data_IF_680626646955
#
_entry.id   IF_680626646955
#
_cell.length_a   1.000
_cell.length_b   1.000
_cell.length_c   1.000
_cell.angle_alpha   90.00
_cell.angle_beta   90.00
_cell.angle_gamma   90.00
#
_symmetry.space_group_name_H-M   'P 1'
#
loop_
_entity.id
_entity.type
_entity.pdbx_description
1 polymer ?
#
# COMPACT_ATOMS: atom_id res chain seq x y z
N UNK A 1 37.00 -24.01 -21.52
CA UNK A 1 36.11 -23.28 -21.17
C UNK A 1 35.06 -23.40 -20.21
N UNK A 2 34.71 -22.96 -19.04
CA UNK A 2 33.72 -23.40 -18.20
C UNK A 2 32.58 -22.39 -18.39
N UNK A 3 31.61 -23.49 -18.39
CA UNK A 3 30.21 -22.47 -18.87
C UNK A 3 29.93 -22.10 -17.71
N UNK A 4 29.50 -20.47 -17.58
CA UNK A 4 29.53 -20.00 -16.73
C UNK A 4 27.83 -20.60 -16.32
N UNK A 5 27.43 -21.49 -15.22
CA UNK A 5 26.69 -21.67 -14.93
C UNK A 5 25.51 -20.23 -14.46
N UNK A 6 24.74 -20.67 -15.06
CA UNK A 6 23.23 -19.69 -15.11
C UNK A 6 23.18 -19.51 -13.63
N UNK A 7 23.40 -17.88 -13.15
CA UNK A 7 22.69 -17.43 -11.72
C UNK A 7 21.36 -18.24 -11.96
N UNK A 8 20.65 -19.34 -10.52
CA UNK A 8 19.09 -19.15 -10.67
C UNK A 8 18.43 -17.83 -10.62
N UNK A 9 17.86 -17.76 -11.50
CA UNK A 9 16.62 -16.70 -11.50
C UNK A 9 15.52 -17.07 -11.26
N UNK A 10 14.90 -15.95 -10.20
CA UNK A 10 13.38 -15.72 -10.07
C UNK A 10 12.21 -17.01 -11.09
N UNK A 11 11.86 -17.63 -10.46
CA UNK A 11 10.95 -18.19 -11.91
C UNK A 11 9.72 -17.55 -11.66
N UNK A 12 9.16 -17.20 -13.17
CA UNK A 12 8.32 -16.49 -13.80
C UNK A 12 6.91 -17.41 -13.58
N UNK A 13 6.71 -18.33 -12.49
CA UNK A 13 5.48 -18.47 -12.53
C UNK A 13 4.22 -18.09 -12.10
N UNK A 14 3.86 -16.62 -12.47
CA UNK A 14 2.78 -15.69 -12.25
C UNK A 14 2.14 -15.69 -13.80
N UNK A 15 1.07 -15.84 -13.61
CA UNK A 15 -0.12 -16.11 -15.21
C UNK A 15 -0.45 -14.67 -15.16
N UNK A 16 -1.29 -14.16 -15.99
CA UNK A 16 -1.16 -12.49 -16.61
C UNK A 16 -2.84 -12.20 -15.55
N UNK A 17 -3.44 -13.19 -15.31
CA UNK A 17 -4.87 -13.04 -14.56
C UNK A 17 -4.10 -12.59 -13.10
N UNK A 18 -3.23 -13.44 -12.48
CA UNK A 18 -2.68 -13.09 -10.95
C UNK A 18 -1.73 -11.81 -11.46
N UNK A 19 -1.22 -11.22 -11.98
CA UNK A 19 -0.49 -10.15 -11.94
C UNK A 19 -2.22 -9.04 -11.92
N UNK A 20 -2.84 -9.06 -12.84
CA UNK A 20 -4.17 -8.20 -13.44
C UNK A 20 -4.78 -8.13 -11.58
N UNK A 21 -5.06 -9.17 -10.65
CA UNK A 21 -5.60 -9.37 -9.33
C UNK A 21 -4.56 -8.76 -8.89
N UNK A 22 -3.48 -8.71 -8.55
CA UNK A 22 -2.45 -8.71 -7.62
C UNK A 22 -2.65 -6.96 -8.03
N UNK A 23 -2.34 -6.59 -8.90
CA UNK A 23 -2.20 -4.97 -9.62
C UNK A 23 -3.92 -4.38 -9.11
N UNK A 24 -4.99 -4.85 -9.25
CA UNK A 24 -6.28 -4.72 -8.56
C UNK A 24 -6.20 -4.56 -6.91
N UNK A 25 -6.03 -5.70 -6.37
CA UNK A 25 -6.16 -5.98 -5.33
C UNK A 25 -4.91 -5.91 -4.11
N UNK A 26 -3.88 -5.99 -4.72
CA UNK A 26 -3.07 -6.18 -3.99
C UNK A 26 -2.93 -4.31 -2.89
N UNK A 27 -3.77 -3.49 -3.59
CA UNK A 27 -3.93 -1.67 -2.73
C UNK A 27 -5.43 -1.63 -2.25
N UNK A 28 -5.68 -2.96 -2.29
CA UNK A 28 -7.31 -2.74 -1.22
C UNK A 28 -6.77 -3.47 0.30
N UNK A 29 -6.05 -2.72 0.96
CA UNK A 29 -6.26 -3.66 2.29
C UNK A 29 -7.10 -2.61 3.46
N UNK A 30 -6.13 -2.53 5.03
CA UNK A 30 -6.96 -1.94 5.76
C UNK A 30 -7.05 -0.53 6.24
N UNK A 31 -6.19 0.01 5.26
CA UNK A 31 -6.17 1.83 4.84
C UNK A 31 -7.20 1.98 4.44
N UNK A 32 -8.22 1.36 3.50
CA UNK A 32 -9.34 1.55 3.23
C UNK A 32 -10.74 1.08 4.06
N UNK A 33 -10.49 -0.01 4.75
CA UNK A 33 -11.38 -1.01 5.43
C UNK A 33 -11.15 -0.37 6.95
N UNK A 34 -10.25 -0.18 7.63
CA UNK A 34 -9.84 -0.04 8.82
C UNK A 34 -9.36 1.85 9.29
N UNK A 35 -8.57 2.04 8.36
CA UNK A 35 -7.93 3.73 8.36
C UNK A 35 -9.04 4.58 8.05
N UNK A 36 -9.75 4.18 7.20
CA UNK A 36 -11.47 5.05 7.18
C UNK A 36 -11.91 5.71 7.92
N UNK A 37 -11.72 4.67 9.04
CA UNK A 37 -12.56 5.33 11.09
C UNK A 37 -11.82 6.59 10.84
N UNK A 38 -10.60 7.06 11.10
CA UNK A 38 -9.96 8.36 10.96
C UNK A 38 -10.14 9.45 10.44
N UNK A 39 -9.77 8.84 8.98
CA UNK A 39 -10.48 9.67 8.26
C UNK A 39 -11.54 10.06 8.08
N UNK A 40 -12.52 9.26 8.36
CA UNK A 40 -14.15 9.71 8.68
C UNK A 40 -14.31 10.94 10.04
N UNK A 41 -13.52 10.65 10.70
CA UNK A 41 -13.69 11.40 12.36
C UNK A 41 -12.90 12.98 11.89
N UNK A 42 -12.15 12.73 11.10
CA UNK A 42 -11.56 13.95 10.76
C UNK A 42 -12.26 14.58 9.83
N UNK A 43 -12.84 14.24 8.55
CA UNK A 43 -13.10 14.79 7.60
C UNK A 43 -14.87 14.79 7.58
N UNK A 44 -15.64 13.56 8.38
CA UNK A 44 -17.15 13.63 7.80
C UNK A 44 -17.21 13.38 6.66
N UNK A 45 -18.40 13.59 5.81
CA UNK A 45 -18.79 13.72 4.64
C UNK A 45 -17.86 13.88 3.50
N UNK A 46 -16.85 14.97 4.02
CA UNK A 46 -15.62 15.32 2.82
C UNK A 46 -14.43 14.34 2.72
N UNK A 47 -14.82 12.94 3.38
CA UNK A 47 -13.45 12.20 3.16
C UNK A 47 -13.46 11.63 1.85
N UNK A 48 -14.54 11.34 1.03
CA UNK A 48 -14.89 11.44 -0.59
C UNK A 48 -13.65 12.07 -1.51
N UNK A 49 -13.69 13.62 -1.10
CA UNK A 49 -12.85 14.62 -1.39
C UNK A 49 -11.37 14.69 -1.36
N UNK A 50 -11.00 14.05 -0.23
CA UNK A 50 -9.78 13.73 0.66
C UNK A 50 -9.11 12.14 -0.08
N UNK A 51 -10.11 11.46 -0.46
CA UNK A 51 -9.25 9.98 -1.08
C UNK A 51 -9.66 10.60 -2.94
N UNK A 52 -10.23 11.70 -3.29
CA UNK A 52 -10.42 11.92 -4.75
C UNK A 52 -8.97 13.38 -4.55
N UNK A 53 -8.52 13.49 -4.00
CA UNK A 53 -7.27 14.42 -3.70
C UNK A 53 -5.81 13.50 -3.86
N UNK A 54 -6.20 12.71 -2.88
CA UNK A 54 -5.32 11.53 -2.74
C UNK A 54 -4.88 10.84 -3.77
N UNK A 55 -5.96 10.34 -4.23
CA UNK A 55 -5.55 9.29 -5.72
C UNK A 55 -5.18 10.28 -6.71
N UNK A 56 -5.86 11.55 -7.26
CA UNK A 56 -5.45 12.35 -7.90
C UNK A 56 -3.55 12.56 -8.33
N UNK A 57 -3.35 12.78 -6.93
CA UNK A 57 -1.60 13.00 -7.05
C UNK A 57 -1.06 11.78 -6.90
N UNK A 58 -1.34 10.61 -6.41
CA UNK A 58 -1.01 9.27 -6.39
C UNK A 58 -1.46 8.72 -7.85
N UNK A 59 -2.01 8.84 -9.04
CA UNK A 59 -2.26 8.56 -10.24
C UNK A 59 -1.13 9.19 -10.97
N UNK A 60 -0.51 10.31 -10.89
CA UNK A 60 0.08 11.14 -11.79
C UNK A 60 1.70 10.85 -11.11
N UNK A 61 2.07 10.32 -10.03
CA UNK A 61 2.89 9.41 -9.33
C UNK A 61 3.31 8.25 -10.03
N UNK A 62 2.14 7.47 -10.18
CA UNK A 62 2.03 6.32 -11.06
C UNK A 62 2.03 6.43 -12.15
N UNK A 63 1.82 7.79 -13.04
CA UNK A 63 2.26 8.13 -14.56
C UNK A 63 3.67 8.23 -14.24
N UNK A 64 4.59 8.66 -13.81
CA UNK A 64 5.95 8.76 -13.77
C UNK A 64 6.38 7.71 -13.86
N UNK A 65 6.15 6.96 -12.75
CA UNK A 65 6.32 5.65 -12.88
C UNK A 65 6.48 4.55 -13.75
N UNK A 66 5.36 4.91 -14.60
CA UNK A 66 4.89 4.13 -15.79
C UNK A 66 5.90 4.52 -16.69
N UNK A 67 6.11 5.91 -16.95
CA UNK A 67 6.36 6.19 -18.30
C UNK A 67 8.27 5.73 -17.87
N UNK A 68 8.67 5.28 -16.76
CA UNK A 68 9.92 5.30 -17.05
C UNK A 68 9.93 3.52 -17.02
N UNK A 69 8.85 3.21 -16.46
CA UNK A 69 8.69 1.65 -16.50
C UNK A 69 8.95 1.01 -18.10
N UNK A 70 7.74 1.86 -18.65
CA UNK A 70 7.79 1.59 -20.45
C UNK A 70 8.94 1.03 -21.11
N UNK A 71 9.80 2.64 -20.73
CA UNK A 71 10.90 2.67 -21.13
C UNK A 71 11.99 1.81 -21.00
N UNK A 72 12.00 1.23 -19.71
CA UNK A 72 13.17 0.42 -19.59
C UNK A 72 12.51 -0.71 -18.33
N UNK A 73 11.86 -1.82 -18.96
CA UNK A 73 10.85 -2.48 -17.96
C UNK A 73 11.88 -3.57 -17.33
N UNK A 74 12.03 -3.44 -15.59
CA UNK A 74 13.10 -3.52 -14.69
C UNK A 74 12.44 -4.17 -13.70
N UNK A 75 12.78 -5.44 -13.48
CA UNK A 75 12.54 -6.12 -12.03
C UNK A 75 12.80 -5.45 -10.45
N UNK A 76 14.13 -4.31 -10.79
CA UNK A 76 14.31 -3.56 -9.71
C UNK A 76 13.61 -2.26 -9.67
N UNK A 77 12.63 -1.96 -10.87
CA UNK A 77 11.80 -0.28 -10.68
C UNK A 77 12.65 0.25 -10.02
N UNK A 78 11.83 1.54 -9.41
CA UNK A 78 11.66 2.82 -8.90
C UNK A 78 13.32 2.63 -8.36
N UNK A 79 13.45 1.72 -7.63
CA UNK A 79 15.05 1.68 -7.11
C UNK A 79 16.19 1.52 -8.25
N UNK A 80 16.02 0.69 -9.20
CA UNK A 80 16.62 0.67 -10.11
C UNK A 80 16.82 2.06 -10.93
N UNK A 81 15.94 2.70 -11.39
CA UNK A 81 15.89 4.08 -11.80
C UNK A 81 16.16 5.08 -10.98
N UNK A 82 16.01 5.39 -10.05
CA UNK A 82 16.80 6.16 -9.01
C UNK A 82 18.53 5.65 -8.86
N UNK A 83 18.77 4.86 -8.57
CA UNK A 83 20.58 4.46 -8.84
C UNK A 83 20.89 4.88 -10.21
N UNK A 84 20.22 5.06 -11.56
CA UNK A 84 20.59 4.97 -13.10
C UNK A 84 20.13 6.64 -13.14
N UNK A 85 19.77 7.46 -13.07
CA UNK A 85 19.05 8.64 -13.33
C UNK A 85 19.57 9.44 -11.90
N UNK A 86 19.18 9.32 -10.99
CA UNK A 86 19.62 10.30 -9.55
C UNK A 86 21.23 9.92 -9.09
N UNK A 87 21.69 8.79 -8.89
CA UNK A 87 22.47 7.93 -8.54
C UNK A 87 22.97 7.08 -7.67
N UNK A 88 23.63 6.37 -6.80
CA UNK A 88 24.04 5.20 -6.20
C UNK A 88 23.30 5.26 -5.25
N UNK A 89 23.47 6.47 -4.29
CA UNK A 89 22.52 6.37 -2.73
C UNK A 89 21.33 6.91 -3.05
N UNK A 90 20.42 7.64 -3.37
CA UNK A 90 19.24 7.46 -3.85
C UNK A 90 18.96 5.99 -4.61
N UNK A 91 19.77 5.22 -5.33
CA UNK A 91 19.19 4.13 -5.40
C UNK A 91 18.86 3.17 -3.91
N UNK A 92 20.34 2.49 -3.21
CA UNK A 92 20.03 2.05 -2.18
C UNK A 92 19.31 2.75 -1.48
N UNK A 93 18.85 3.83 -0.84
CA UNK A 93 17.63 4.63 -0.01
C UNK A 93 16.47 4.31 -0.61
N UNK A 94 16.30 4.29 -2.08
CA UNK A 94 15.05 3.95 -2.66
C UNK A 94 14.44 2.18 -2.29
N UNK A 95 15.42 1.50 -2.54
CA UNK A 95 15.27 0.00 -2.15
C UNK A 95 15.31 -0.66 -0.80
N UNK A 96 15.91 -0.09 -0.05
CA UNK A 96 16.25 -0.33 1.69
C UNK A 96 14.63 0.24 2.07
N UNK A 97 14.57 1.52 1.80
CA UNK A 97 13.08 2.00 2.18
C UNK A 97 11.87 1.53 1.74
N UNK A 98 12.03 0.81 0.96
CA UNK A 98 10.64 0.46 0.19
C UNK A 98 10.72 -1.26 1.45
N UNK A 99 11.62 -1.71 1.22
CA UNK A 99 11.93 -2.77 2.24
C UNK A 99 11.21 -2.89 3.60
N UNK A 100 11.65 -1.34 4.12
CA UNK A 100 11.34 -0.97 5.13
C UNK A 100 9.72 -0.76 5.88
N UNK A 101 9.27 -0.12 4.25
CA UNK A 101 7.73 0.33 4.23
C UNK A 101 7.05 -0.78 4.11
N UNK A 102 7.26 -1.91 3.69
CA UNK A 102 6.27 -3.24 3.29
C UNK A 102 7.10 -4.13 4.55
N UNK A 103 7.72 -4.11 5.48
CA UNK A 103 7.91 -4.43 6.93
C UNK A 103 6.73 -3.75 7.83
N UNK A 104 7.06 -2.68 8.09
CA UNK A 104 5.80 -1.96 8.60
C UNK A 104 4.37 -2.13 8.29
N UNK A 105 4.19 -2.04 6.73
CA UNK A 105 2.68 -2.22 6.06
C UNK A 105 2.09 -3.53 6.83
N UNK A 106 3.06 -4.57 6.50
CA UNK A 106 3.24 -5.93 6.91
C UNK A 106 2.72 -6.35 8.84
N UNK A 107 3.25 -5.51 9.52
CA UNK A 107 3.23 -5.37 10.98
C UNK A 107 1.74 -4.76 10.92
N UNK A 108 1.27 -3.47 10.33
CA UNK A 108 -0.20 -3.06 10.52
C UNK A 108 -1.20 -4.02 9.76
N UNK A 109 -1.31 -4.50 8.73
CA UNK A 109 -2.02 -5.77 8.22
C UNK A 109 -2.22 -6.82 9.50
N UNK A 110 -1.09 -7.20 10.15
CA UNK A 110 -1.39 -8.66 11.39
C UNK A 110 -1.77 -7.53 12.62
N UNK A 111 -1.89 -6.01 13.07
CA UNK A 111 -2.39 -5.41 13.88
C UNK A 111 -4.08 -5.62 13.49
N UNK A 112 -4.24 -5.20 12.45
CA UNK A 112 -5.53 -5.35 11.80
C UNK A 112 -6.17 -6.77 12.01
N UNK A 113 -5.66 -7.58 11.82
CA UNK A 113 -6.32 -9.23 11.46
C UNK A 113 -6.69 -9.34 13.18
N UNK A 114 -5.70 -8.72 14.26
CA UNK A 114 -6.17 -9.08 15.58
C UNK A 114 -7.62 -8.21 15.64
N UNK A 115 -7.69 -7.22 15.38
CA UNK A 115 -8.85 -6.46 15.54
C UNK A 115 -10.30 -7.47 14.88
N UNK A 116 -10.28 -7.46 13.39
CA UNK A 116 -10.88 -8.15 12.87
C UNK A 116 -11.06 -9.35 13.58
N UNK A 117 -10.39 -10.16 14.04
CA UNK A 117 -10.86 -11.62 14.89
C UNK A 117 -11.54 -11.53 16.16
N UNK A 118 -10.98 -10.07 16.64
CA UNK A 118 -12.32 -9.98 18.08
C UNK A 118 -13.73 -9.56 17.50
N UNK A 119 -14.00 -9.10 16.55
CA UNK A 119 -15.32 -8.94 16.16
C UNK A 119 -15.91 -10.66 16.43
N UNK A 120 -15.74 -11.64 16.26
CA UNK A 120 -16.23 -13.11 16.38
C UNK A 120 -15.55 -13.58 17.59
N UNK A 121 -14.36 -13.57 18.54
CA UNK A 121 -14.06 -13.87 19.37
C UNK A 121 -13.37 -12.79 20.24
N UNK A 122 -13.93 -12.42 21.12
CA UNK A 122 -13.87 -11.39 21.90
C UNK A 122 -12.73 -10.94 22.80
N UNK A 123 -12.60 -12.63 23.54
CA UNK A 123 -11.49 -12.86 24.29
C UNK A 123 -10.52 -13.45 24.14
N UNK A 124 -10.04 -13.56 22.38
CA UNK A 124 -9.17 -13.97 21.77
C UNK A 124 -8.12 -12.79 21.89
N UNK A 125 -6.66 -12.90 22.40
CA UNK A 125 -5.67 -11.92 22.18
C UNK A 125 -5.49 -11.63 21.46
N UNK A 126 -5.33 -10.33 20.52
CA UNK A 126 -4.67 -9.95 19.33
C UNK A 126 -4.04 -10.47 18.52
N UNK A 127 -2.59 -10.39 19.31
CA UNK A 127 -1.23 -11.40 19.65
C UNK A 127 -1.25 -12.37 18.70
N UNK A 128 -2.49 -13.61 19.37
CA UNK A 128 -2.41 -14.51 18.88
C UNK A 128 -2.45 -15.17 17.63
N UNK A 129 -3.96 -14.30 17.07
CA UNK A 129 -4.28 -14.02 15.98
C UNK A 129 -3.30 -13.67 14.73
N UNK A 130 -2.22 -12.33 15.40
CA UNK A 130 -1.20 -11.72 14.58
C UNK A 130 -0.40 -13.09 14.46
N UNK A 131 0.07 -13.81 15.40
CA UNK A 131 1.12 -14.95 15.59
C UNK A 131 0.91 -16.39 14.45
N UNK A 132 -0.85 -16.51 14.88
CA UNK A 132 -1.36 -17.48 13.77
C UNK A 132 -1.22 -16.87 12.31
N UNK A 133 -1.61 -15.87 12.16
CA UNK A 133 -1.67 -15.28 10.82
C UNK A 133 -0.28 -15.14 9.82
N UNK A 134 0.76 -14.87 11.04
CA UNK A 134 2.08 -14.52 10.22
C UNK A 134 2.52 -16.33 10.24
N UNK A 135 2.25 -16.64 10.96
CA UNK A 135 3.40 -18.21 10.80
C UNK A 135 2.44 -18.37 9.63
N UNK A 136 1.14 -18.61 9.30
CA UNK A 136 0.83 -19.36 8.74
C UNK A 136 1.17 -19.08 6.98
N UNK A 137 0.99 -17.74 6.83
CA UNK A 137 1.35 -16.87 5.56
C UNK A 137 2.86 -17.26 5.52
N UNK A 138 4.03 -17.56 6.24
CA UNK A 138 5.32 -17.58 6.27
C UNK A 138 5.68 -19.09 5.71
N UNK A 139 5.02 -20.04 6.03
CA UNK A 139 4.81 -21.08 5.90
C UNK A 139 4.33 -21.74 3.86
N UNK A 140 3.32 -20.79 3.92
CA UNK A 140 2.55 -20.52 2.52
C UNK A 140 4.03 -20.46 1.53
N UNK A 141 4.52 -18.83 1.66
CA UNK A 141 5.48 -18.48 1.16
C UNK A 141 6.62 -19.22 1.13
N UNK A 142 7.44 -19.79 1.58
CA UNK A 142 8.45 -20.61 1.44
C UNK A 142 7.81 -22.17 0.66
N UNK A 143 6.38 -21.88 -0.01
CA UNK A 143 6.38 -23.57 -0.89
C UNK A 143 6.58 -23.47 -1.79
N UNK A 144 5.82 -22.20 -2.85
CA UNK A 144 6.00 -22.20 -4.42
C UNK A 144 5.41 -20.63 -4.86
N UNK A 145 5.80 -20.36 -5.72
CA UNK A 145 5.20 -18.49 -6.27
C UNK A 145 4.07 -18.96 -6.70
N UNK A 146 4.08 -20.28 -7.35
CA UNK A 146 2.18 -20.45 -7.52
C UNK A 146 1.20 -20.38 -7.27
N UNK A 147 1.27 -21.04 -5.75
CA UNK A 147 0.95 -21.38 -5.01
C UNK A 147 0.46 -19.82 -3.97
N UNK A 148 1.31 -18.76 -3.93
CA UNK A 148 1.02 -17.27 -3.77
C UNK A 148 0.28 -16.80 -4.59
N UNK A 149 0.31 -16.85 -5.89
CA UNK A 149 -0.09 -16.24 -6.93
C UNK A 149 -1.59 -16.66 -7.02
N UNK A 150 -2.23 -17.89 -6.76
CA UNK A 150 -3.48 -18.66 -6.66
C UNK A 150 -4.07 -18.01 -5.62
N UNK A 151 -3.22 -17.98 -4.50
CA UNK A 151 -4.07 -17.42 -2.98
C UNK A 151 -4.33 -15.94 -3.12
N UNK A 152 -3.45 -15.26 -3.98
CA UNK A 152 -4.11 -13.49 -3.72
C UNK A 152 -4.67 -13.43 -4.79
N UNK A 153 -5.22 -14.23 -6.11
CA UNK A 153 -6.31 -14.21 -6.79
C UNK A 153 -7.32 -14.34 -6.29
N UNK A 154 -7.32 -15.19 -5.96
CA UNK A 154 -8.86 -15.87 -4.82
C UNK A 154 -9.08 -14.62 -3.86
N UNK A 155 -8.13 -14.18 -3.13
CA UNK A 155 -8.16 -13.11 -1.54
C UNK A 155 -8.50 -11.48 -2.43
N UNK A 156 -8.32 -11.29 -3.72
CA UNK A 156 -8.42 -10.07 -4.72
C UNK A 156 -10.10 -9.99 -5.17
N UNK A 157 -9.76 -11.49 -5.48
CA UNK A 157 -11.90 -11.53 -6.40
C UNK A 157 -12.28 -11.61 -5.27
N UNK A 158 -12.40 -11.78 -3.96
CA UNK A 158 -13.10 -12.00 -3.09
C UNK A 158 -13.71 -10.51 -2.79
N UNK A 159 -12.40 -9.39 -2.20
CA UNK A 159 -12.57 -8.43 -1.72
C UNK A 159 -13.27 -7.48 -2.62
N UNK A 160 -12.61 -7.69 -4.25
CA UNK A 160 -13.21 -6.52 -5.15
C UNK A 160 -14.95 -6.73 -5.33
N UNK A 161 -14.91 -8.01 -5.47
CA UNK A 161 -16.43 -8.98 -5.64
C UNK A 161 -17.26 -8.25 -4.38
N UNK A 162 -16.91 -8.45 -3.18
CA UNK A 162 -17.67 -7.72 -1.79
C UNK A 162 -18.05 -6.21 -2.06
N UNK A 163 -16.92 -5.14 -1.84
CA UNK A 163 -16.72 -3.95 -2.45
C UNK A 163 -17.88 -3.70 -3.08
N UNK A 164 -18.17 -4.17 -4.70
CA UNK A 164 -18.83 -3.97 -5.72
C UNK A 164 -20.46 -4.38 -5.34
N UNK A 165 -20.38 -5.60 -4.42
CA UNK A 165 -21.63 -5.53 -4.11
C UNK A 165 -22.22 -4.72 -2.88
N UNK A 166 -21.18 -4.38 -2.10
CA UNK A 166 -21.73 -3.36 -1.06
C UNK A 166 -22.26 -2.03 -1.50
N UNK A 167 -21.32 -1.39 -2.79
CA UNK A 167 -21.98 -0.19 -3.07
C UNK A 167 -23.41 -0.45 -3.73
N UNK A 168 -23.49 -1.64 -4.73
CA UNK A 168 -24.82 -2.07 -5.15
C UNK A 168 -25.69 -2.11 -4.19
N UNK A 169 -25.37 -3.13 -3.17
CA UNK A 169 -26.78 -2.98 -2.07
C UNK A 169 -27.28 -1.53 -0.95
N UNK A 170 -25.82 -0.62 -0.83
CA UNK A 170 -26.06 0.52 -0.20
C UNK A 170 -26.71 1.51 -1.31
N UNK A 171 -26.00 1.26 -2.61
CA UNK A 171 -27.21 2.06 -3.44
C UNK A 171 -28.51 2.18 -3.50
N UNK A 172 -29.12 0.62 -3.74
CA UNK A 172 -30.43 0.23 -3.59
C UNK A 172 -31.10 0.43 -2.11
N UNK A 173 -30.56 0.26 -1.04
CA UNK A 173 -30.68 1.32 0.18
C UNK A 173 -31.13 2.46 0.23
N UNK A 174 -30.18 3.40 -0.45
CA UNK A 174 -30.30 4.42 -0.76
C UNK A 174 -31.44 4.71 -1.65
N UNK A 175 -32.07 4.41 -2.48
CA UNK A 175 -33.00 4.37 -3.46
C UNK A 175 -34.32 4.15 -3.38
N UNK A 176 -34.23 2.90 -2.13
CA UNK A 176 -35.51 1.86 -1.77
C UNK A 176 -36.20 2.99 -0.67
N UNK A 177 -35.33 3.81 -0.19
CA UNK A 177 -35.75 4.57 1.78
C UNK A 177 -35.95 3.66 2.54
N UNK A 178 -35.16 2.35 2.18
CA UNK A 178 -35.50 1.30 3.60
C UNK A 178 -34.99 1.83 4.56
N UNK A 179 -35.23 1.22 5.75
CA UNK A 179 -35.72 1.94 6.98
C UNK A 179 -35.06 3.03 7.69
N UNK A 180 -34.22 4.17 6.82
CA UNK A 180 -33.58 5.20 7.20
C UNK A 180 -34.29 6.02 7.21
N UNK A 181 -34.76 7.30 8.27
CA UNK A 181 -35.07 8.48 7.63
C UNK A 181 -34.59 9.34 7.20
N UNK A 182 -32.83 9.47 7.26
CA UNK A 182 -32.30 10.21 7.07
C UNK A 182 -31.43 9.97 5.55
N UNK A 183 -30.99 9.39 5.06
CA UNK A 183 -30.84 9.05 3.42
C UNK A 183 -29.37 9.61 3.07
N UNK A 184 -29.21 10.14 1.82
CA UNK A 184 -28.44 11.00 1.51
C UNK A 184 -28.21 13.22 2.89
N UNK A 185 -29.63 12.77 3.31
CA UNK A 185 -28.96 13.80 4.10
C UNK A 185 -27.80 13.87 5.27
N UNK A 186 -27.54 12.53 5.42
CA UNK A 186 -26.74 12.49 6.35
C UNK A 186 -25.57 13.14 5.85
N UNK A 187 -25.19 13.44 4.32
CA UNK A 187 -24.46 13.85 4.29
C UNK A 187 -23.73 15.71 4.39
N UNK A 188 -24.96 16.35 4.68
CA UNK A 188 -25.36 17.52 5.47
C UNK A 188 -25.64 17.78 6.69
N UNK A 189 -26.88 16.75 7.45
CA UNK A 189 -27.41 16.41 8.56
C UNK A 189 -26.36 17.08 9.36
N UNK A 190 -25.39 16.67 9.73
CA UNK A 190 -24.27 16.39 11.05
C UNK A 190 -23.28 17.59 11.25
N UNK A 191 -23.42 18.68 10.41
CA UNK A 191 -22.44 19.94 10.37
C UNK A 191 -22.06 20.18 9.31
N UNK A 192 -22.77 19.84 8.71
CA UNK A 192 -22.36 19.90 7.16
C UNK A 192 -21.60 18.80 6.15
N UNK A 193 -21.19 19.26 5.06
CA UNK A 193 -20.29 18.16 4.13
C UNK A 193 -18.57 18.57 4.65
N UNK A 194 -18.47 19.56 4.96
CA UNK A 194 -17.29 19.80 6.14
C UNK A 194 -17.40 20.29 7.28
N UNK A 195 -17.76 19.19 8.45
CA UNK A 195 -17.85 19.28 9.61
C UNK A 195 -17.00 19.91 10.42
N UNK A 196 -15.41 19.90 10.33
CA UNK A 196 -14.49 19.95 10.96
C UNK A 196 -13.71 21.03 10.02
N UNK A 197 -14.61 21.88 9.23
CA UNK A 197 -13.51 22.37 8.07
C UNK A 197 -12.61 22.21 7.41
N UNK A 198 -11.92 23.17 6.81
CA UNK A 198 -10.87 22.72 5.40
C UNK A 198 -9.44 22.32 6.16
N UNK A 199 -9.27 22.50 8.08
CA UNK A 199 -8.49 21.84 8.31
C UNK A 199 -8.70 20.17 8.38
N UNK A 200 -9.69 19.76 8.99
CA UNK A 200 -9.78 18.24 9.08
C UNK A 200 -10.00 17.73 8.22
N UNK A 201 -10.31 18.63 6.76
CA UNK A 201 -9.94 17.80 5.28
C UNK A 201 -8.67 17.49 4.88
N UNK A 202 -8.21 18.79 5.22
CA UNK A 202 -6.19 18.54 5.07
C UNK A 202 -6.08 17.14 5.75
N UNK A 203 -6.49 17.29 7.06
CA UNK A 203 -5.43 16.17 8.09
C UNK A 203 -6.35 15.19 7.64
N UNK A 204 -7.17 14.84 7.22
CA UNK A 204 -7.56 13.55 6.86
C UNK A 204 -7.16 13.44 5.29
N UNK A 205 -6.80 14.02 4.61
CA UNK A 205 -5.75 13.57 3.36
C UNK A 205 -4.16 12.93 3.47
N UNK A 206 -3.88 13.51 4.69
CA UNK A 206 -2.89 12.54 4.95
C UNK A 206 -2.95 11.32 5.79
N UNK A 207 -3.76 11.40 6.27
CA UNK A 207 -4.30 9.82 6.85
C UNK A 207 -4.47 8.74 5.61
N UNK A 208 -5.66 9.82 4.49
CA UNK A 208 -5.91 8.35 3.24
C UNK A 208 -4.69 8.40 2.59
N UNK A 209 -3.75 8.36 2.59
CA UNK A 209 -2.48 8.47 1.49
C UNK A 209 -1.91 6.83 2.01
N UNK A 210 -1.84 6.43 3.16
CA UNK A 210 -1.57 5.46 3.05
C UNK A 210 -3.04 3.97 2.98
N UNK A 211 -3.56 4.10 2.22
CA UNK A 211 -4.66 3.48 1.26
C UNK A 211 -4.41 3.40 0.48
N UNK A 212 -3.16 3.87 -0.31
CA UNK A 212 -2.97 3.92 -1.98
C UNK A 212 -1.39 3.45 -1.51
N UNK A 213 -0.68 2.70 -0.59
CA UNK A 213 0.24 2.26 -0.30
C UNK A 213 0.07 0.37 -1.55
N UNK A 214 1.25 0.17 -2.17
CA UNK A 214 0.57 -0.97 -3.07
C UNK A 214 0.70 -0.92 -4.28
N UNK A 215 0.26 0.40 -4.52
CA UNK A 215 0.05 1.01 -6.39
C UNK A 215 1.33 0.94 -7.13
N UNK A 216 2.71 1.07 -6.42
CA UNK A 216 3.50 0.90 -6.86
C UNK A 216 4.51 -0.55 -7.52
N UNK A 217 3.45 -1.43 -6.84
CA UNK A 217 3.54 -2.85 -7.07
C UNK A 217 3.54 -3.19 -9.08
N UNK A 218 2.35 -2.21 -9.70
CA UNK A 218 2.31 -2.35 -10.90
C UNK A 218 4.08 -1.90 -11.67
N UNK A 219 4.87 -0.77 -10.51
CA UNK A 219 6.07 -0.71 -11.51
C UNK A 219 7.26 -1.75 -11.18
N UNK A 220 7.13 -2.66 -10.01
CA UNK A 220 7.96 -3.95 -9.85
C UNK A 220 7.33 -5.20 -10.69
N UNK A 221 6.04 -4.88 -11.25
CA UNK A 221 6.07 -6.35 -11.82
C UNK A 221 5.95 -6.34 -13.41
N UNK A 222 6.62 -4.86 -13.40
CA UNK A 222 6.85 -4.39 -14.89
C UNK A 222 7.72 -5.29 -15.55
N UNK A 223 8.68 -5.49 -14.49
CA UNK A 223 9.70 -6.75 -14.99
C UNK A 223 9.44 -8.21 -15.63
N UNK A 224 8.68 -8.83 -15.19
CA UNK A 224 7.98 -9.90 -15.37
C UNK A 224 6.81 -9.81 -16.64
N UNK A 225 6.64 -8.69 -16.87
CA UNK A 225 4.81 -8.45 -17.90
C UNK A 225 5.53 -9.01 -19.29
N UNK A 226 4.41 -9.68 -20.20
CA UNK A 226 4.69 -10.15 -21.56
C UNK A 226 4.90 -9.29 -22.27
N UNK A 227 4.29 -7.80 -22.46
CA UNK A 227 4.15 -7.16 -23.10
C UNK A 227 3.98 -5.77 -22.22
N UNK A 228 5.53 -5.27 -22.16
CA UNK A 228 5.36 -3.83 -21.26
C UNK A 228 5.00 -2.72 -21.80
N UNK A 229 5.02 -2.64 -23.04
CA UNK A 229 4.74 -1.47 -23.83
C UNK A 229 2.86 -1.41 -23.56
N UNK A 230 2.09 -2.13 -24.13
CA UNK A 230 0.75 -2.36 -23.70
C UNK A 230 0.54 -3.08 -22.48
N UNK A 231 0.86 -3.19 -21.64
CA UNK A 231 0.19 -4.04 -20.17
C UNK A 231 0.31 -2.57 -18.80
N UNK A 232 1.80 -2.12 -18.63
CA UNK A 232 1.74 -0.87 -17.95
C UNK A 232 1.32 0.43 -18.08
N UNK A 233 1.00 0.84 -19.39
CA UNK A 233 -0.03 1.96 -19.52
C UNK A 233 -1.25 1.56 -19.12
N UNK A 234 -1.94 0.26 -19.76
CA UNK A 234 -3.46 0.05 -19.31
C UNK A 234 -3.44 -0.16 -17.76
N UNK A 235 -2.29 -1.11 -17.18
CA UNK A 235 -2.53 -1.04 -15.50
C UNK A 235 -2.73 0.35 -14.67
N UNK A 236 -1.94 1.26 -15.13
CA UNK A 236 -1.55 2.93 -14.68
C UNK A 236 -3.06 3.40 -14.75
N UNK A 237 -3.39 3.68 -15.80
CA UNK A 237 -4.93 4.32 -16.98
C UNK A 237 -5.98 3.40 -15.66
N UNK A 238 -6.26 2.55 -15.25
CA UNK A 238 -6.88 1.60 -14.79
C UNK A 238 -7.18 2.37 -13.18
N UNK A 239 -6.00 2.69 -12.65
CA UNK A 239 -5.71 3.45 -11.59
C UNK A 239 -6.62 4.73 -10.94
N UNK A 240 -7.05 5.36 -11.92
CA UNK A 240 -8.02 6.04 -12.00
C UNK A 240 -9.61 6.12 -11.41
N UNK A 241 -9.92 4.92 -12.39
CA UNK A 241 -11.68 4.28 -12.11
C UNK A 241 -11.43 3.05 -10.68
N UNK A 242 -10.10 2.75 -10.44
CA UNK A 242 -10.23 2.15 -9.00
C UNK A 242 -10.28 3.03 -7.96
N UNK A 243 -9.90 4.02 -7.88
CA UNK A 243 -9.93 5.09 -6.72
C UNK A 243 -11.31 5.71 -6.96
N UNK A 244 -11.72 6.14 -8.17
CA UNK A 244 -13.32 6.48 -8.15
C UNK A 244 -14.02 5.49 -7.22
N UNK A 245 -14.23 4.46 -7.98
CA UNK A 245 -15.41 3.41 -7.41
C UNK A 245 -15.02 2.78 -6.14
N UNK A 246 -13.72 2.38 -6.11
CA UNK A 246 -13.33 1.40 -4.93
C UNK A 246 -13.04 2.57 -3.57
N UNK A 247 -12.71 3.42 -3.56
CA UNK A 247 -12.47 4.61 -2.61
C UNK A 247 -13.16 5.75 -2.54
N UNK A 248 -13.39 6.70 -3.62
CA UNK A 248 -14.68 7.64 -3.68
C UNK A 248 -16.41 6.93 -3.36
N UNK A 249 -16.60 6.27 -4.42
CA UNK A 249 -18.11 5.58 -4.75
C UNK A 249 -18.08 4.69 -2.88
N UNK A 250 -17.11 3.81 -2.52
CA UNK A 250 -17.43 3.01 -1.32
C UNK A 250 -17.64 4.39 -0.19
N UNK A 251 -16.73 5.48 0.17
CA UNK A 251 -17.01 6.75 0.90
C UNK A 251 -18.20 6.82 0.80
N UNK A 252 -18.40 7.55 -0.48
CA UNK A 252 -19.71 8.08 -0.96
C UNK A 252 -21.16 7.36 -0.16
N UNK A 253 -21.16 6.21 -0.60
CA UNK A 253 -22.34 5.19 -0.02
C UNK A 253 -22.42 4.82 1.58
N UNK A 254 -21.26 5.08 2.30
CA UNK A 254 -21.01 4.88 3.62
C UNK A 254 -21.52 5.83 5.10
N UNK A 255 -21.12 7.18 4.04
CA UNK A 255 -21.50 8.39 4.17
C UNK A 255 -22.40 8.65 4.16
N UNK A 256 -23.33 8.16 3.12
CA UNK A 256 -24.48 8.79 2.98
C UNK A 256 -25.72 7.61 3.66
N UNK A 257 -25.79 6.79 4.03
CA UNK A 257 -26.23 5.29 4.71
C UNK A 257 -26.20 5.79 6.28
N UNK A 258 -25.14 6.01 6.63
CA UNK A 258 -24.94 6.48 8.28
C UNK A 258 -24.28 7.58 9.04
N UNK A 259 -24.75 8.46 9.77
CA UNK A 259 -23.85 9.39 10.58
C UNK A 259 -22.87 9.25 10.72
N UNK A 260 -21.92 10.51 10.20
CA UNK A 260 -20.24 10.32 10.26
C UNK A 260 -19.91 10.18 11.69
N UNK A 261 -20.58 10.77 12.33
CA UNK A 261 -20.28 11.13 13.69
C UNK A 261 -20.50 10.27 14.64
N UNK A 262 -21.41 8.84 14.41
CA UNK A 262 -21.48 7.83 15.17
C UNK A 262 -20.58 6.44 14.40
N UNK A 263 -19.42 6.50 13.48
CA UNK A 263 -18.75 5.74 13.83
C UNK A 263 -17.86 5.66 14.26
N UNK A 264 -17.16 4.54 15.63
CA UNK A 264 -16.57 4.34 16.01
C UNK A 264 -15.20 3.52 15.50
N UNK A 265 -14.24 3.28 16.42
CA UNK A 265 -13.12 2.37 16.45
C UNK A 265 -13.44 1.04 16.90
N UNK A 266 -14.20 0.92 16.95
CA UNK A 266 -14.12 -0.82 17.35
C UNK A 266 -14.32 -1.71 16.59
N UNK A 267 -14.66 -1.34 15.22
CA UNK A 267 -14.88 -2.25 13.75
C UNK A 267 -14.45 -1.23 13.02
N UNK A 268 -14.27 -1.95 11.80
CA UNK A 268 -14.28 -1.34 10.34
C UNK A 268 -15.00 -0.67 9.88
N UNK A 269 -15.48 0.10 9.78
CA UNK A 269 -16.55 1.63 9.33
C UNK A 269 -17.67 0.84 8.15
N UNK A 270 -17.40 -0.24 7.29
CA UNK A 270 -18.09 -0.94 6.56
C UNK A 270 -18.81 -2.37 7.32
N UNK A 271 -18.31 -2.98 8.33
CA UNK A 271 -19.14 -3.61 9.49
C UNK A 271 -20.13 -3.36 9.73
N UNK A 272 -19.80 -1.98 10.99
CA UNK A 272 -20.28 -1.12 11.69
C UNK A 272 -21.38 -0.27 11.13
N UNK A 273 -21.54 -0.14 10.09
CA UNK A 273 -22.37 0.63 9.23
C UNK A 273 -23.52 -0.17 8.57
N UNK A 274 -23.51 -1.44 8.36
CA UNK A 274 -23.93 -2.48 7.68
C UNK A 274 -24.84 -3.35 8.95
N UNK A 275 -24.33 -3.27 10.26
CA UNK A 275 -24.62 -3.79 11.22
C UNK A 275 -25.82 -3.12 11.73
N UNK A 276 -25.48 -1.75 12.05
CA UNK A 276 -26.22 -0.63 12.49
C UNK A 276 -27.63 -0.64 11.73
N UNK A 277 -27.19 -0.71 9.98
CA UNK A 277 -28.61 -0.97 9.12
C UNK A 277 -29.44 -2.04 9.29
N UNK A 278 -29.28 -2.84 10.32
CA UNK A 278 -29.94 -4.30 10.83
C UNK A 278 -29.80 -5.12 9.56
N UNK A 279 -28.25 -5.34 8.98
CA UNK A 279 -28.30 -6.15 8.35
C UNK A 279 -26.79 -6.86 8.71
N UNK A 280 -27.34 -7.98 10.09
CA UNK A 280 -25.93 -8.42 10.78
C UNK A 280 -25.21 -9.65 9.95
N UNK A 281 -26.54 -10.84 9.11
CA UNK A 281 -25.56 -10.87 7.65
C UNK A 281 -24.24 -10.45 7.04
N UNK A 282 -24.60 -9.04 7.00
CA UNK A 282 -23.84 -8.71 5.41
C UNK A 282 -22.54 -8.39 6.82
N UNK A 283 -23.02 -7.34 7.81
CA UNK A 283 -21.51 -7.52 9.29
C UNK A 283 -20.59 -8.58 9.17
N UNK A 284 -20.77 -9.93 9.52
CA UNK A 284 -20.31 -11.11 9.26
C UNK A 284 -19.47 -11.13 8.08
N UNK A 285 -20.35 -10.90 6.68
CA UNK A 285 -19.38 -11.28 5.49
C UNK A 285 -18.84 -10.13 5.16
N UNK A 286 -18.71 -8.92 5.53
CA UNK A 286 -18.27 -8.02 5.62
C UNK A 286 -16.54 -7.86 6.54
N UNK A 287 -16.92 -8.27 7.85
CA UNK A 287 -15.92 -8.38 8.31
C UNK A 287 -14.95 -9.62 7.94
N UNK A 288 -15.63 -10.90 7.60
CA UNK A 288 -14.91 -11.47 6.99
C UNK A 288 -13.62 -11.27 5.59
N UNK A 289 -14.79 -10.19 4.79
CA UNK A 289 -14.01 -9.89 3.80
C UNK A 289 -12.58 -9.09 3.95
N UNK A 290 -13.00 -7.95 5.20
CA UNK A 290 -12.11 -7.11 5.80
C UNK A 290 -10.72 -8.23 6.27
N UNK A 291 -10.83 -9.21 6.92
CA UNK A 291 -9.88 -9.89 7.14
C UNK A 291 -9.33 -10.52 6.14
N UNK A 292 -9.90 -10.97 4.88
CA UNK A 292 -9.09 -11.80 3.88
C UNK A 292 -8.19 -10.84 3.06
N UNK A 293 -8.85 -9.26 3.30
CA UNK A 293 -7.87 -8.24 2.62
C UNK A 293 -7.00 -7.91 3.10
N UNK A 294 -7.16 -8.06 4.98
CA UNK A 294 -5.41 -7.82 5.20
C UNK A 294 -4.34 -9.00 5.45
N UNK A 295 -5.00 -10.42 4.79
CA UNK A 295 -4.18 -11.33 4.86
C UNK A 295 -3.93 -11.44 3.86
N UNK A 296 -4.43 -10.91 2.94
CA UNK A 296 -3.78 -10.80 1.35
C UNK A 296 -2.59 -9.78 1.03
N UNK A 297 -2.81 -8.27 1.52
CA UNK A 297 -2.13 -7.67 1.74
C UNK A 297 -0.74 -7.92 2.37
N UNK A 298 -0.80 -8.66 3.78
CA UNK A 298 -0.03 -9.59 4.52
C UNK A 298 1.13 -10.13 3.52
N UNK A 299 0.24 -10.84 2.85
CA UNK A 299 0.82 -12.12 1.77
C UNK A 299 1.89 -11.34 0.93
N UNK A 300 1.38 -10.76 0.15
CA UNK A 300 2.00 -9.72 -1.05
C UNK A 300 2.98 -8.76 -0.23
N UNK A 301 3.21 -8.66 0.55
CA UNK A 301 4.09 -7.67 1.60
C UNK A 301 5.41 -8.47 1.62
N UNK A 302 4.77 -9.68 2.30
CA UNK A 302 6.24 -10.90 2.77
C UNK A 302 6.49 -11.07 0.63
N UNK A 303 6.17 -11.23 0.01
CA UNK A 303 6.11 -11.96 -1.16
C UNK A 303 7.55 -10.82 -1.65
N UNK A 304 7.06 -9.83 -1.53
CA UNK A 304 7.45 -8.40 -2.12
C UNK A 304 8.73 -8.28 -1.61
N UNK A 305 8.49 -7.96 -0.41
CA UNK A 305 9.66 -7.86 0.58
C UNK A 305 11.40 -9.17 0.17
N UNK A 306 10.73 -10.30 0.38
CA UNK A 306 11.95 -11.33 -0.04
C UNK A 306 12.59 -10.92 -1.27
N UNK A 307 11.65 -10.53 -2.68
CA UNK A 307 11.91 -10.33 -4.01
C UNK A 307 13.35 -8.97 -3.96
N UNK A 308 12.40 -7.64 -3.08
CA UNK A 308 13.32 -6.37 -2.86
C UNK A 308 14.96 -6.93 -2.00
N UNK A 309 14.59 -8.06 -0.82
CA UNK A 309 16.45 -8.13 -0.28
C UNK A 309 17.06 -9.01 -1.36
N UNK A 310 16.44 -9.81 -2.37
CA UNK A 310 17.41 -10.70 -3.34
C UNK A 310 17.57 -9.48 -4.08
N UNK A 311 17.01 -8.93 -4.78
CA UNK A 311 17.75 -7.23 -5.40
C UNK A 311 18.63 -6.82 -5.16
N UNK A 312 18.15 -6.41 -4.06
CA UNK A 312 19.08 -5.45 -3.02
C UNK A 312 20.58 -5.78 -3.24
N UNK A 313 20.76 -7.69 -3.03
CA UNK A 313 21.69 -8.33 -2.52
C UNK A 313 22.61 -8.53 -4.14
N UNK A 314 21.62 -9.16 -5.44
CA UNK A 314 22.13 -8.77 -6.81
C UNK A 314 22.95 -7.77 -7.00
N UNK A 315 22.75 -6.18 -6.81
CA UNK A 315 23.44 -5.06 -6.90
C UNK A 315 24.64 -4.48 -5.62
N UNK A 316 25.05 -5.62 -4.76
CA UNK A 316 25.96 -5.32 -4.22
C UNK A 316 25.13 -4.66 -2.82
N UNK A 317 24.05 -4.03 -2.74
CA UNK A 317 23.23 -3.19 -1.69
C UNK A 317 23.14 -4.10 -0.13
N UNK A 318 22.77 -5.43 -0.45
CA UNK A 318 22.79 -6.32 0.86
C UNK A 318 23.70 -7.57 0.70
N UNK A 319 23.88 -8.50 1.65
CA UNK A 319 24.50 -9.30 1.96
C UNK A 319 24.54 -10.74 0.53
N UNK A 320 25.46 -11.02 0.34
CA UNK A 320 25.40 -11.85 -0.77
C UNK A 320 24.61 -12.94 -0.84
N UNK A 321 24.51 -13.49 0.85
CA UNK A 321 23.69 -14.75 1.18
C UNK A 321 22.15 -14.72 0.69
N UNK A 322 21.32 -13.24 0.80
CA UNK A 322 19.90 -13.17 0.00
C UNK A 322 20.14 -13.85 -0.99
N UNK A 323 20.88 -13.61 -2.22
CA UNK A 323 21.05 -13.77 -3.58
C UNK A 323 20.25 -15.41 -3.18
N UNK A 324 20.42 -16.40 -2.49
CA UNK A 324 20.29 -17.82 -2.36
C UNK A 324 19.03 -18.22 -2.56
N UNK A 325 18.57 -18.58 -3.78
CA UNK A 325 16.97 -19.26 -3.87
C UNK A 325 17.31 -21.17 -3.94
N UNK A 326 16.10 -21.50 -2.82
CA UNK A 326 15.61 -22.83 -3.16
C UNK A 326 15.57 -23.19 -4.72
N UNK A 327 15.65 -24.54 -4.32
CA UNK A 327 15.52 -25.55 -5.75
C UNK A 327 13.97 -25.25 -6.21
N UNK A 328 13.00 -24.70 -5.70
CA UNK A 328 11.83 -24.19 -6.28
C UNK A 328 11.93 -22.68 -6.41
N UNK A 329 13.07 -21.84 -6.53
CA UNK A 329 13.32 -20.44 -6.96
C UNK A 329 12.51 -19.36 -6.08
N UNK A 330 12.67 -19.83 -4.73
CA UNK A 330 12.16 -18.78 -3.43
C UNK A 330 13.18 -18.29 -2.95
N UNK A 331 13.25 -17.07 -2.51
CA UNK A 331 13.84 -16.33 -1.72
C UNK A 331 13.80 -16.87 -0.14
N UNK A 332 14.13 -18.27 0.35
CA UNK A 332 13.77 -18.19 1.80
C UNK A 332 14.20 -17.06 2.81
N UNK A 333 16.08 -16.58 2.68
CA UNK A 333 16.26 -15.87 3.70
C UNK A 333 16.17 -14.93 3.89
N UNK A 334 14.99 -14.22 2.43
CA UNK A 334 14.44 -13.17 2.77
C UNK A 334 12.96 -13.02 2.98
N UNK A 335 12.27 -14.03 2.73
CA UNK A 335 11.27 -14.09 3.55
C UNK A 335 11.38 -14.38 5.12
N UNK A 336 12.24 -15.35 5.87
CA UNK A 336 12.84 -15.62 6.97
C UNK A 336 12.81 -14.60 7.90
N UNK A 337 13.73 -13.20 7.04
CA UNK A 337 14.25 -12.43 7.81
C UNK A 337 12.77 -11.03 7.99
N UNK A 338 12.60 -11.19 6.63
CA UNK A 338 11.30 -10.37 6.77
C UNK A 338 9.73 -10.36 7.52
N UNK A 339 9.78 -11.94 7.51
CA UNK A 339 8.80 -12.59 8.44
C UNK A 339 9.23 -12.44 9.95
N UNK A 340 10.79 -12.77 10.03
CA UNK A 340 11.17 -12.21 11.96
C UNK A 340 11.64 -10.70 12.12
N UNK A 341 11.51 -9.93 11.31
CA UNK A 341 11.01 -8.16 11.63
C UNK A 341 9.53 -8.13 11.66
N UNK A 342 8.76 -8.78 11.34
CA UNK A 342 7.09 -8.83 11.18
C UNK A 342 6.80 -9.30 12.65
N UNK A 343 7.39 -10.44 13.07
CA UNK A 343 7.14 -10.95 14.42
C UNK A 343 7.07 -9.73 15.55
N UNK A 344 7.52 -8.60 15.71
CA UNK A 344 7.53 -7.72 16.40
C UNK A 344 6.16 -7.22 16.74
N UNK A 345 5.30 -7.17 15.77
CA UNK A 345 4.16 -6.88 15.92
C UNK A 345 3.49 -7.65 16.63
N UNK A 346 3.55 -8.71 17.29
CA UNK A 346 2.97 -9.52 18.21
C UNK A 346 3.69 -8.85 19.43
N UNK A 347 4.65 -8.36 19.74
CA UNK A 347 4.80 -7.76 20.98
C UNK A 347 4.43 -6.56 21.24
N UNK A 348 4.17 -5.65 20.07
CA UNK A 348 3.50 -4.58 19.71
C UNK A 348 2.32 -4.56 20.32
N UNK A 349 1.18 -5.75 19.56
CA UNK A 349 -0.01 -6.06 19.57
C UNK A 349 -0.09 -6.89 21.23
N UNK A 350 0.61 -7.26 21.75
CA UNK A 350 0.88 -7.59 23.51
C UNK A 350 0.82 -6.39 24.10
N UNK A 351 1.91 -5.47 24.07
CA UNK A 351 2.00 -4.25 25.25
C UNK A 351 1.20 -2.93 24.52
N UNK A 352 0.45 -3.10 23.61
CA UNK A 352 -0.26 -2.03 23.36
C UNK A 352 -1.11 -1.81 22.22
N UNK A 353 -2.26 -2.95 22.89
CA UNK A 353 -3.44 -3.33 21.94
C UNK A 353 -4.38 -2.25 21.52
N UNK A 354 -4.76 -2.19 20.33
CA UNK A 354 -5.70 -1.20 19.66
C UNK A 354 -4.62 0.02 19.49
N UNK A 355 -3.87 0.39 19.86
CA UNK A 355 -2.81 1.57 19.53
C UNK A 355 -1.60 1.39 18.15
N UNK A 356 -1.43 0.25 18.63
CA UNK A 356 0.16 -0.27 17.03
C UNK A 356 -0.70 0.09 16.02
N UNK A 357 -1.69 -0.29 15.36
CA UNK A 357 -2.26 0.10 14.02
C UNK A 357 -1.97 2.20 13.61
N UNK A 358 -2.21 2.87 14.74
CA UNK A 358 -2.83 4.05 13.94
C UNK A 358 -0.85 4.48 13.85
N UNK A 359 0.23 3.73 15.50
CA UNK A 359 1.58 4.25 14.82
C UNK A 359 2.27 3.56 13.34
N UNK A 360 1.75 2.54 13.40
CA UNK A 360 1.95 1.69 11.96
C UNK A 360 1.90 2.34 10.96
N UNK A 361 0.64 2.34 10.86
CA UNK A 361 -0.10 3.18 9.44
C UNK A 361 1.00 4.38 9.02
N UNK A 362 1.19 5.28 10.58
CA UNK A 362 1.64 6.75 10.21
C UNK A 362 3.07 6.52 9.94
N UNK A 363 4.27 5.71 10.34
CA UNK A 363 5.00 5.10 9.98
C UNK A 363 5.14 4.71 8.39
N UNK A 364 4.16 3.69 8.02
CA UNK A 364 4.07 3.55 6.79
C UNK A 364 3.80 4.28 5.63
N UNK A 365 3.06 5.50 6.15
CA UNK A 365 2.71 6.57 5.50
C UNK A 365 3.71 7.18 4.77
N UNK A 366 4.82 7.79 6.00
CA UNK A 366 6.41 8.57 6.16
C UNK A 366 7.36 7.54 5.29
N UNK A 367 7.43 6.42 5.20
CA UNK A 367 7.96 5.54 4.01
C UNK A 367 7.69 5.78 2.77
N UNK A 368 6.51 5.71 2.46
CA UNK A 368 5.79 5.33 1.72
C UNK A 368 5.94 7.28 0.68
N UNK A 369 6.01 8.49 1.75
CA UNK A 369 5.95 9.43 0.79
C UNK A 369 7.41 9.76 0.73
N UNK A 370 8.64 8.95 1.30
CA UNK A 370 9.92 8.83 0.45
C UNK A 370 9.98 8.38 -0.66
N UNK A 371 9.23 7.19 -0.71
CA UNK A 371 9.26 6.48 -2.14
C UNK A 371 8.57 6.78 -2.49
N UNK A 372 7.58 7.39 -3.08
CA UNK A 372 7.05 8.77 -4.02
C UNK A 372 7.49 9.75 -4.35
N UNK A 373 8.29 10.32 -3.30
CA UNK A 373 9.25 11.32 -3.32
C UNK A 373 10.54 11.23 -4.13
N UNK A 374 11.08 9.98 -4.07
CA UNK A 374 12.02 9.31 -4.49
C UNK A 374 11.67 9.32 -6.18
N UNK A 375 10.63 8.05 -6.75
CA UNK A 375 9.78 8.35 -7.85
C UNK A 375 10.10 9.41 -8.62
N UNK A 376 8.80 10.99 -8.08
CA UNK A 376 8.96 12.29 -8.67
C UNK A 376 10.11 12.59 -8.84
N UNK A 377 11.36 12.87 -7.96
CA UNK A 377 12.74 13.21 -8.34
C UNK A 377 13.50 13.01 -9.62
N UNK A 378 13.63 11.10 -9.02
CA UNK A 378 14.15 10.56 -10.28
C UNK A 378 13.28 10.59 -12.04
N UNK A 379 11.86 10.76 -11.68
CA UNK A 379 11.33 11.03 -13.28
C UNK A 379 11.89 12.35 -13.73
N UNK A 380 11.77 13.33 -12.87
CA UNK A 380 12.68 14.89 -13.31
C UNK A 380 13.93 14.31 -13.87
N UNK A 381 14.64 14.26 -13.24
CA UNK A 381 16.28 13.61 -14.17
C UNK A 381 15.87 12.70 -14.86
N UNK A 382 15.29 11.84 -15.47
CA UNK A 382 15.14 10.95 -16.80
C UNK A 382 14.69 11.83 -17.43
N UNK A 383 13.71 12.48 -17.26
CA UNK A 383 13.19 13.54 -18.44
C UNK A 383 14.20 14.35 -19.30
N UNK A 384 15.10 15.08 -17.90
CA UNK A 384 16.18 15.86 -18.59
C UNK A 384 17.45 14.91 -19.34
N UNK A 385 17.69 13.99 -18.52
CA UNK A 385 18.31 13.20 -19.28
C UNK A 385 17.98 12.57 -20.88
N UNK A 386 16.60 12.20 -20.93
CA UNK A 386 16.08 11.93 -21.95
C UNK A 386 15.97 13.07 -23.26
N UNK A 387 15.53 14.50 -22.80
CA UNK A 387 15.90 15.52 -23.52
C UNK A 387 16.88 15.81 -24.09
N UNK A 388 18.01 15.78 -23.35
CA UNK A 388 19.42 15.63 -23.65
C UNK A 388 19.94 14.75 -25.08
N UNK A 389 19.54 13.73 -24.56
CA UNK A 389 19.70 12.29 -25.63
C UNK A 389 19.19 12.46 -26.92
N UNK A 390 18.15 13.06 -27.13
CA UNK A 390 17.19 13.19 -28.21
C UNK A 390 16.18 11.98 -28.19
N UNK A 391 16.00 11.00 -27.11
CA UNK A 391 15.53 9.94 -26.82
C UNK A 391 13.70 10.72 -27.06
N UNK A 392 13.01 9.91 -27.61
CA UNK A 392 11.47 9.73 -27.74
C UNK A 392 10.88 8.95 -26.56
N UNK A 393 10.09 9.73 -26.13
CA UNK A 393 9.16 9.23 -24.89
C UNK A 393 7.94 8.07 -25.19
N UNK A 394 7.59 7.28 -25.08
CA UNK A 394 6.21 6.23 -25.22
C UNK A 394 5.65 6.70 -25.02
N UNK A 395 5.26 6.50 -23.05
CA UNK A 395 4.03 6.49 -22.49
C UNK A 395 4.73 8.46 -21.61
N UNK A 396 4.15 9.68 -22.35
CA UNK A 396 4.28 10.50 -21.69
C UNK A 396 3.54 11.09 -20.66
N UNK A 397 4.06 11.42 -19.54
CA UNK A 397 3.11 11.84 -18.15
C UNK A 397 2.78 13.30 -18.79
N UNK A 398 1.47 13.78 -18.75
CA UNK A 398 1.30 14.99 -18.85
C UNK A 398 1.57 16.19 -17.95
N UNK A 399 1.38 17.29 -18.27
CA UNK A 399 1.67 18.87 -17.40
C UNK A 399 3.35 18.56 -16.84
N UNK A 400 4.02 17.83 -17.59
CA UNK A 400 5.42 17.97 -17.12
C UNK A 400 5.95 19.61 -17.60
N UNK A 401 6.61 19.82 -16.64
CA UNK A 401 7.23 19.34 -14.87
C UNK A 401 6.37 20.15 -14.06
N UNK A 402 5.38 20.97 -14.43
CA UNK A 402 4.54 21.43 -13.38
C UNK A 402 4.21 20.44 -12.47
N UNK A 403 3.13 19.10 -12.68
CA UNK A 403 2.48 18.14 -12.30
C UNK A 403 3.69 17.44 -10.92
N UNK A 404 4.64 17.69 -11.69
CA UNK A 404 6.42 16.69 -10.73
C UNK A 404 6.23 17.54 -9.63
N UNK A 405 6.55 19.09 -9.73
CA UNK A 405 6.34 19.97 -8.52
C UNK A 405 5.23 19.95 -7.89
N UNK A 406 3.57 19.97 -8.40
CA UNK A 406 2.97 19.76 -7.60
C UNK A 406 2.59 18.91 -6.97
N UNK A 407 2.90 17.50 -7.36
CA UNK A 407 3.33 16.19 -6.33
C UNK A 407 3.97 16.24 -5.29
N UNK A 408 5.51 17.02 -5.30
CA UNK A 408 6.74 17.33 -4.14
C UNK A 408 6.03 18.08 -3.22
N UNK A 409 5.34 19.35 -3.25
CA UNK A 409 4.51 20.56 -2.72
C UNK A 409 3.48 19.70 -1.89
N UNK A 410 2.16 18.55 -2.59
CA UNK A 410 1.68 17.63 -2.03
C UNK A 410 2.22 16.56 -0.92
N UNK A 411 3.13 15.87 -1.17
CA UNK A 411 4.34 15.44 -0.48
C UNK A 411 4.34 15.81 0.69
N UNK A 412 4.84 16.83 0.92
CA UNK A 412 6.03 17.74 1.38
C UNK A 412 4.65 18.30 2.71
N UNK A 413 3.04 18.95 2.19
CA UNK A 413 2.13 19.34 3.12
C UNK A 413 1.36 17.78 3.88
N UNK A 414 1.59 16.59 3.11
CA UNK A 414 1.07 15.50 3.84
C UNK A 414 2.20 15.25 4.78
N UNK A 415 3.37 15.12 5.16
CA UNK A 415 4.12 14.86 6.33
C UNK A 415 4.17 16.55 7.18
N UNK A 416 3.55 17.48 6.59
CA UNK A 416 3.60 18.92 7.51
C UNK A 416 1.90 18.24 8.50
N UNK A 417 1.03 17.82 7.75
CA UNK A 417 -0.03 17.88 8.21
C UNK A 417 -0.46 16.20 9.14
N UNK A 418 0.83 15.19 8.85
CA UNK A 418 0.92 14.13 9.86
C UNK A 418 1.38 14.87 10.97
N UNK A 419 2.31 15.84 11.15
CA UNK A 419 2.98 16.09 12.33
C UNK A 419 1.67 16.94 13.09
N UNK A 420 0.77 17.26 12.64
CA UNK A 420 -0.38 17.71 13.67
C UNK A 420 -1.16 16.70 13.98
N UNK A 421 -1.45 15.68 13.74
CA UNK A 421 -2.16 14.24 14.09
C UNK A 421 -1.69 13.87 15.25
N UNK A 422 -2.10 13.69 16.31
CA UNK A 422 -1.87 13.10 17.92
C UNK A 422 -1.61 11.81 16.87
N UNK A 423 -0.83 11.20 17.47
CA UNK A 423 -0.07 9.66 17.25
C UNK A 423 0.59 9.39 16.11
N UNK A 424 0.66 10.33 14.81
CA UNK A 424 1.25 10.75 13.71
C UNK A 424 2.53 11.23 13.57
N UNK A 425 2.58 12.01 14.81
CA UNK A 425 3.73 13.00 15.12
C UNK A 425 4.96 12.14 15.40
N UNK A 426 4.85 10.88 16.34
CA UNK A 426 6.09 9.91 15.93
C UNK A 426 7.07 9.13 14.99
N UNK A 427 5.95 9.30 14.08
CA UNK A 427 6.48 8.98 12.57
C UNK A 427 7.16 9.75 12.00
N UNK A 428 6.79 11.37 11.71
CA UNK A 428 7.11 12.38 11.40
C UNK A 428 8.66 12.37 12.28
N UNK A 429 8.77 12.07 13.22
CA UNK A 429 10.02 12.64 14.54
C UNK A 429 11.24 11.13 14.11
N UNK A 430 10.81 9.79 13.61
CA UNK A 430 11.31 8.68 13.05
C UNK A 430 11.88 8.95 11.70
N UNK A 431 11.24 10.11 10.74
CA UNK A 431 12.15 9.63 9.61
C UNK A 431 13.62 10.50 9.54
N UNK A 432 13.73 11.20 10.40
CA UNK A 432 15.05 11.88 9.90
C UNK A 432 15.91 10.43 10.34
N UNK A 433 15.71 10.39 11.78
CA UNK A 433 16.50 9.10 12.21
C UNK A 433 16.92 7.55 11.11
N UNK A 434 15.67 7.32 10.35
CA UNK A 434 15.72 6.59 9.34
C UNK A 434 16.83 6.94 8.15
N UNK A 435 16.12 8.27 7.74
CA UNK A 435 17.18 8.52 6.42
C UNK A 435 18.79 8.31 7.01
N UNK A 436 19.05 9.23 8.02
CA UNK A 436 20.25 8.69 8.72
C UNK A 436 20.88 7.65 8.76
N UNK A 437 20.33 6.48 9.10
CA UNK A 437 20.07 4.97 9.71
C UNK A 437 20.97 4.91 7.85
N UNK A 438 20.01 5.02 7.14
CA UNK A 438 20.28 4.95 5.53
C UNK A 438 21.31 5.14 5.14
N UNK A 439 21.54 6.31 5.29
CA UNK A 439 22.98 7.20 4.96
C UNK A 439 24.19 6.69 5.65
N UNK A 440 23.70 6.15 7.18
CA UNK A 440 25.26 5.27 7.08
C UNK A 440 25.52 3.69 7.01
N UNK A 441 24.36 3.32 6.89
CA UNK A 441 24.98 1.53 6.06
C UNK A 441 25.17 1.70 4.47
N UNK A 442 24.36 2.89 3.87
CA UNK A 442 25.42 2.99 2.27
C UNK A 442 27.05 3.66 2.83
N UNK A 443 27.37 4.64 3.82
CA UNK A 443 28.82 4.58 3.86
C UNK A 443 29.67 3.70 4.28
N UNK A 444 28.75 2.79 4.84
CA UNK A 444 29.28 1.61 5.78
C UNK A 444 29.69 0.17 4.42
N UNK A 445 28.86 0.88 3.20
CA UNK A 445 28.91 -0.72 1.41
C UNK A 445 29.98 0.09 1.51
N UNK A 446 30.49 1.41 0.78
CA UNK A 446 31.50 2.07 0.40
C UNK A 446 32.79 2.04 0.75
N UNK A 447 32.35 1.80 2.02
CA UNK A 447 33.98 1.55 2.93
C UNK A 447 34.61 0.06 2.45
N UNK A 448 33.93 -1.02 2.81
CA UNK A 448 33.77 -2.59 2.32
C UNK A 448 34.05 -2.82 1.04
N UNK A 449 33.69 -1.88 -0.02
CA UNK A 449 34.14 -1.80 -1.52
C UNK A 449 35.69 -1.31 -1.66
N UNK A 450 35.69 -0.37 -1.03
CA UNK A 450 36.91 0.50 -1.19
C UNK A 450 38.41 -0.65 -0.27
N UNK A 451 38.45 -1.39 0.78
CA UNK A 451 39.23 -2.02 1.64
C UNK A 451 39.55 -3.83 1.02
#
# INVERSE_FOLDING_TARGET
>A
MQEKEASPALRRGLKNRHLQMIALGGAIGTGLFYGSVSTIALAGPAVMLAYLLGGVMIFFIMRMLGEMAVDEPVSGSFSHYAGKYWGDFPGFLSGWNYWFNYIIVSMAELAAVGIYMNFWLPDLPQWLSALVCLTVITILNLTNVRAYGEMEFWMALVKITAIVLMIGLGGWLLVTGAPFPENISNLWAHGGFLPNGWWGFLLATAVVMFSFGGIELIGITAGEAEDPDRTIPQAINQVIWRILIFYVGTMAILMALWPWNEVGADASPFVQIFRNVGIPAAAHILNFVVLTAAVSVYNSAIYSNSRMLYGLAQRGDAPQALCQLSHRGVPVRGILISSGMTLIVVFLNYFFPGDAFLYLIAIATCAAVISWTTIVVTHLKFRRQCAREGKPIKFRTPFYPWINYLCLIFLAGVVIMMAQIPGMQIAVAILPVWLIALWLGYRSKIKRENA
#
